data_IF_059294052371
#
_entry.id   IF_059294052371
#
_cell.length_a   1.000
_cell.length_b   1.000
_cell.length_c   1.000
_cell.angle_alpha   90.00
_cell.angle_beta   90.00
_cell.angle_gamma   90.00
#
_symmetry.space_group_name_H-M   'P 1'
#
loop_
_entity.id
_entity.type
_entity.pdbx_description
1 polymer ?
#
# COMPACT_ATOMS: atom_id res chain seq x y z
N UNK A 1 21.06 17.03 20.33
CA UNK A 1 20.48 16.33 20.66
C UNK A 1 19.79 15.34 19.64
N UNK A 2 20.03 13.73 19.09
CA UNK A 2 19.10 13.53 18.23
C UNK A 2 18.33 12.58 18.75
N UNK A 3 17.13 13.16 17.81
CA UNK A 3 15.59 12.51 18.43
C UNK A 3 15.95 10.95 18.01
N UNK A 4 15.81 10.51 19.17
CA UNK A 4 15.22 8.49 19.11
C UNK A 4 13.86 8.50 18.85
N UNK A 5 13.34 8.62 17.33
CA UNK A 5 12.16 8.45 16.93
C UNK A 5 12.09 6.82 16.77
N UNK A 6 10.94 6.45 18.01
CA UNK A 6 10.68 5.29 18.43
C UNK A 6 9.94 5.11 17.28
N UNK A 7 10.47 3.78 16.69
CA UNK A 7 9.68 2.95 15.72
C UNK A 7 8.53 2.47 16.55
N UNK A 8 6.95 3.32 15.96
CA UNK A 8 5.65 2.71 15.95
C UNK A 8 5.52 1.33 16.13
N UNK A 9 5.37 0.89 17.31
CA UNK A 9 4.63 -0.76 16.98
C UNK A 9 3.08 -0.90 16.10
N UNK A 10 3.80 -1.65 14.98
CA UNK A 10 2.64 -2.16 14.06
C UNK A 10 1.30 -3.23 14.78
N UNK A 11 0.56 -2.72 14.69
CA UNK A 11 -0.79 -3.36 15.13
C UNK A 11 -1.03 -4.37 13.57
N UNK A 12 -0.76 -5.46 14.18
CA UNK A 12 -1.33 -6.66 13.27
C UNK A 12 -2.53 -7.67 13.64
N UNK A 13 -3.68 -8.00 12.62
CA UNK A 13 -5.05 -8.63 12.54
C UNK A 13 -4.73 -9.64 12.01
N UNK A 14 -5.76 -10.38 12.42
CA UNK A 14 -6.16 -11.86 11.41
C UNK A 14 -4.74 -12.71 11.45
N UNK A 15 -3.78 -12.78 12.73
CA UNK A 15 -2.59 -14.15 12.98
C UNK A 15 -1.54 -13.63 11.60
N UNK A 16 -1.94 -12.63 10.84
CA UNK A 16 -1.39 -12.30 9.88
C UNK A 16 0.58 -12.47 9.44
N UNK A 17 1.04 -12.96 8.81
CA UNK A 17 2.23 -13.09 8.32
C UNK A 17 2.65 -11.64 8.73
N UNK A 18 4.09 -11.43 9.73
CA UNK A 18 4.79 -9.99 9.88
C UNK A 18 5.80 -9.63 8.97
N UNK A 19 6.02 -7.84 8.70
CA UNK A 19 7.02 -7.24 7.84
C UNK A 19 7.81 -7.82 8.08
N UNK A 20 8.74 -8.68 8.95
CA UNK A 20 9.88 -9.55 9.54
C UNK A 20 9.69 -10.50 8.88
N UNK A 21 8.72 -11.18 8.64
CA UNK A 21 8.64 -13.17 7.93
C UNK A 21 8.95 -12.71 6.48
N UNK A 22 7.37 -11.57 6.06
CA UNK A 22 7.88 -11.51 4.28
C UNK A 22 9.36 -11.42 4.02
N UNK A 23 9.83 -9.81 4.39
CA UNK A 23 10.94 -9.44 3.86
C UNK A 23 12.12 -10.59 4.04
N UNK A 24 12.20 -12.10 4.89
CA UNK A 24 13.12 -13.72 4.95
C UNK A 24 12.32 -14.16 3.38
N UNK A 25 11.16 -13.96 3.37
CA UNK A 25 10.28 -15.23 2.01
C UNK A 25 10.35 -14.92 1.08
N UNK A 26 10.65 -13.14 0.54
CA UNK A 26 10.55 -13.13 -1.13
C UNK A 26 12.07 -12.51 -1.54
N UNK A 27 12.31 -12.91 -2.81
CA UNK A 27 13.74 -12.36 -3.12
C UNK A 27 13.56 -11.22 -3.77
N UNK A 28 12.69 -10.42 -3.66
CA UNK A 28 13.13 -8.85 -3.28
C UNK A 28 12.91 -7.86 -2.52
N UNK A 29 13.04 -6.47 -2.60
CA UNK A 29 13.18 -5.73 -1.97
C UNK A 29 11.65 -5.46 -1.05
N UNK A 30 11.27 -5.44 0.17
CA UNK A 30 9.96 -5.36 0.62
C UNK A 30 10.04 -3.72 1.28
N UNK A 31 9.46 -3.10 0.88
CA UNK A 31 8.96 -1.73 1.14
C UNK A 31 8.20 -1.34 1.89
N UNK A 32 7.91 -0.30 2.72
CA UNK A 32 7.17 -0.58 3.96
C UNK A 32 6.82 1.10 4.66
N UNK A 33 5.72 2.05 4.52
CA UNK A 33 5.63 2.84 5.18
C UNK A 33 5.92 2.99 6.24
N UNK A 34 6.70 4.32 6.84
CA UNK A 34 6.78 4.49 7.95
C UNK A 34 5.91 5.84 8.64
N UNK A 35 4.92 5.93 8.08
CA UNK A 35 4.12 7.34 8.69
C UNK A 35 2.55 6.40 8.05
N UNK A 36 2.23 5.92 9.01
CA UNK A 36 0.91 5.74 8.90
C UNK A 36 -0.35 6.01 10.10
N UNK A 37 -1.04 6.07 10.16
CA UNK A 37 -2.16 6.64 11.29
C UNK A 37 -2.19 5.68 12.32
N UNK A 38 -1.96 6.09 13.82
CA UNK A 38 -1.86 4.95 14.64
C UNK A 38 -3.25 4.37 14.37
N UNK A 39 -3.91 4.57 14.19
CA UNK A 39 -5.59 4.15 14.52
C UNK A 39 -5.81 2.79 13.21
N UNK A 40 -4.80 2.87 12.90
CA UNK A 40 -4.95 1.53 11.33
C UNK A 40 -4.08 0.34 12.06
N UNK A 41 -4.90 -1.21 11.69
CA UNK A 41 -4.53 -2.08 11.56
C UNK A 41 -3.47 -2.72 10.02
N UNK A 42 -2.59 -3.58 10.58
CA UNK A 42 -2.35 -4.13 9.10
C UNK A 42 -2.88 -6.16 8.98
N UNK A 43 -3.11 -5.78 8.19
CA UNK A 43 -3.39 -7.33 7.23
C UNK A 43 -2.05 -7.80 6.12
N UNK A 44 -1.71 -8.74 6.21
CA UNK A 44 -0.37 -9.13 5.13
C UNK A 44 -1.19 -10.52 4.56
N UNK A 45 -1.37 -10.39 3.24
CA UNK A 45 -2.11 -11.17 2.01
C UNK A 45 -0.76 -11.96 1.57
N UNK A 46 -0.81 -13.65 1.39
CA UNK A 46 0.23 -13.78 0.67
C UNK A 46 -0.21 -14.26 -0.76
N UNK A 47 0.76 -14.17 -2.02
CA UNK A 47 0.47 -14.92 -3.45
C UNK A 47 1.42 -15.68 -3.84
N UNK A 48 0.83 -17.17 -3.62
CA UNK A 48 -0.49 -17.23 -4.25
C UNK A 48 -0.98 -17.67 -2.54
N UNK A 49 -2.71 -17.51 -2.92
CA UNK A 49 -3.32 -17.28 -1.73
C UNK A 49 -2.69 -18.38 -0.59
N UNK A 50 -2.82 -17.62 0.08
CA UNK A 50 -2.30 -18.19 2.02
C UNK A 50 -1.03 -19.33 1.56
N UNK A 51 -0.24 -19.10 0.78
CA UNK A 51 1.25 -19.66 0.16
C UNK A 51 1.96 -18.91 1.75
N UNK A 52 2.71 -19.75 2.53
CA UNK A 52 4.24 -19.63 3.38
C UNK A 52 5.43 -19.54 2.96
N UNK A 53 5.56 -19.81 1.82
CA UNK A 53 6.71 -20.93 1.35
C UNK A 53 7.43 -20.05 0.38
N UNK A 54 6.39 -20.16 -1.03
CA UNK A 54 6.96 -19.69 -2.48
C UNK A 54 5.81 -18.01 -2.42
N UNK A 55 6.46 -17.41 -1.99
CA UNK A 55 5.54 -16.24 -2.01
C UNK A 55 6.32 -15.34 -3.09
N UNK A 56 5.21 -15.04 -4.08
CA UNK A 56 5.42 -14.23 -5.46
C UNK A 56 5.19 -12.74 -5.29
N UNK A 57 4.22 -12.61 -4.43
CA UNK A 57 3.44 -11.21 -4.40
C UNK A 57 2.65 -11.13 -3.18
N UNK A 58 3.10 -10.04 -2.35
CA UNK A 58 2.00 -9.73 -1.27
C UNK A 58 1.13 -8.65 -1.24
N UNK A 59 0.59 -8.04 -0.45
CA UNK A 59 -0.02 -7.20 -0.01
C UNK A 59 -0.58 -7.01 0.93
N UNK A 60 0.03 -5.70 1.36
CA UNK A 60 -0.12 -4.74 3.39
C UNK A 60 -1.81 -4.39 2.96
N UNK A 61 -2.44 -5.12 3.62
CA UNK A 61 -3.67 -4.29 3.80
C UNK A 61 -3.83 -3.81 5.00
N UNK A 62 -3.59 -2.37 5.09
CA UNK A 62 -4.18 -1.28 5.98
C UNK A 62 -5.76 -1.01 6.44
N UNK A 63 -6.11 -1.71 7.59
CA UNK A 63 -7.73 -1.51 8.02
C UNK A 63 -7.90 -0.32 8.76
N UNK A 64 -8.99 0.05 9.27
CA UNK A 64 -9.61 1.08 10.29
C UNK A 64 -9.09 0.78 11.55
N UNK A 65 -9.55 0.94 12.37
CA UNK A 65 -9.14 0.43 13.54
C UNK A 65 -10.17 -0.94 14.26
N UNK A 66 -11.51 -0.47 13.80
CA UNK A 66 -12.56 -1.64 14.27
C UNK A 66 -12.08 -2.96 13.21
N UNK A 67 -11.53 -3.10 11.98
CA UNK A 67 -10.99 -3.95 11.05
C UNK A 67 -12.16 -4.12 10.47
N UNK A 68 -12.98 -3.12 9.79
CA UNK A 68 -14.72 -3.40 8.96
C UNK A 68 -13.85 -3.00 7.89
N UNK A 69 -12.89 -1.84 7.25
CA UNK A 69 -13.13 -1.10 6.01
C UNK A 69 -11.69 -1.13 5.69
N UNK A 70 -10.94 -1.62 4.37
CA UNK A 70 -9.93 -1.54 4.19
C UNK A 70 -9.58 -0.18 3.74
N UNK A 71 -8.59 0.39 4.31
CA UNK A 71 -8.23 1.62 3.82
C UNK A 71 -7.64 2.14 3.00
N UNK A 72 -6.26 1.68 3.10
CA UNK A 72 -5.02 1.23 1.66
C UNK A 72 -4.80 -0.48 1.23
N UNK A 73 -4.83 -1.10 -0.13
CA UNK A 73 -4.37 -1.82 -0.40
C UNK A 73 -2.23 -1.63 -0.75
N UNK A 74 -1.32 -2.20 -0.55
CA UNK A 74 0.14 -1.92 -0.84
C UNK A 74 0.30 -3.13 -1.41
N UNK A 75 0.07 -3.61 -3.17
CA UNK A 75 0.50 -4.73 -3.64
C UNK A 75 1.92 -4.83 -3.92
N UNK A 76 2.67 -5.91 -3.56
CA UNK A 76 4.40 -5.62 -4.08
C UNK A 76 4.70 -7.02 -4.93
N UNK A 77 4.85 -6.82 -5.72
CA UNK A 77 5.96 -8.02 -6.52
C UNK A 77 7.13 -7.55 -7.11
N UNK A 78 7.81 -8.73 -7.32
CA UNK A 78 9.28 -8.33 -8.81
C UNK A 78 8.66 -8.29 -9.60
N UNK A 79 9.26 -7.84 -10.74
CA UNK A 79 8.74 -7.27 -12.09
C UNK A 79 9.01 -6.07 -13.08
N UNK A 80 8.46 -6.69 -14.42
CA UNK A 80 8.64 -5.13 -15.25
C UNK A 80 7.83 -4.15 -14.70
N UNK A 81 7.86 -3.20 -14.89
CA UNK A 81 6.66 -2.02 -14.84
C UNK A 81 5.36 -2.68 -15.98
N UNK A 82 4.46 -2.88 -15.45
CA UNK A 82 3.43 -2.87 -16.67
C UNK A 82 3.07 -1.78 -16.95
N UNK A 83 3.13 -1.31 -17.83
CA UNK A 83 2.68 0.28 -18.28
C UNK A 83 1.16 0.34 -19.16
N UNK A 84 0.37 -0.66 -18.29
CA UNK A 84 -1.34 -0.44 -18.76
C UNK A 84 -1.31 0.81 -18.30
N UNK A 85 -1.37 1.27 -19.77
CA UNK A 85 -1.92 2.59 -20.08
C UNK A 85 -3.35 2.89 -19.76
N UNK A 86 -3.52 3.56 -18.49
CA UNK A 86 -4.80 3.98 -18.31
C UNK A 86 -4.80 5.23 -18.53
N UNK A 87 -5.88 5.73 -19.19
CA UNK A 87 -6.69 7.20 -19.59
C UNK A 87 -6.21 7.92 -18.15
N UNK A 88 -6.41 9.12 -18.66
CA UNK A 88 -6.04 10.26 -17.94
C UNK A 88 -4.94 9.68 -16.29
N UNK A 89 -4.03 9.13 -16.90
CA UNK A 89 -2.76 8.81 -15.41
C UNK A 89 -2.34 10.35 -15.40
N UNK A 90 -2.01 10.68 -14.15
CA UNK A 90 -1.14 12.15 -13.45
C UNK A 90 0.45 11.53 -13.16
N UNK A 91 1.16 11.93 -13.62
CA UNK A 91 2.17 11.68 -13.11
C UNK A 91 2.58 12.81 -12.02
N UNK A 92 3.70 11.54 -10.51
CA UNK A 92 3.48 11.82 -9.87
C UNK A 92 5.36 11.73 -8.99
N UNK A 93 5.64 12.47 -8.11
CA UNK A 93 7.19 12.41 -7.76
C UNK A 93 6.65 11.32 -6.35
N UNK A 94 7.66 10.29 -6.43
CA UNK A 94 7.31 9.49 -4.75
C UNK A 94 9.14 9.22 -4.31
N UNK A 95 9.49 10.14 -3.52
CA UNK A 95 11.23 10.73 -3.33
C UNK A 95 11.71 10.47 -4.75
N UNK A 96 11.84 10.92 -5.25
CA UNK A 96 12.58 10.85 -7.02
C UNK A 96 12.27 9.60 -7.52
N UNK A 97 11.51 8.81 -7.32
CA UNK A 97 10.99 7.54 -8.33
C UNK A 97 9.56 8.17 -8.78
N UNK A 98 9.45 8.13 -10.24
CA UNK A 98 8.42 8.77 -11.09
C UNK A 98 7.25 7.17 -10.93
N UNK A 99 5.79 8.00 -10.17
CA UNK A 99 4.81 7.24 -10.46
C UNK A 99 4.16 7.95 -10.95
N UNK A 100 2.85 7.08 -11.11
CA UNK A 100 1.63 7.37 -12.32
C UNK A 100 0.20 7.56 -10.85
N UNK A 101 -0.69 8.29 -11.06
CA UNK A 101 -2.04 7.86 -10.21
C UNK A 101 -3.11 8.27 -11.16
N UNK A 102 -3.96 7.04 -10.81
CA UNK A 102 -5.63 7.45 -11.53
C UNK A 102 -6.43 7.33 -10.37
N UNK A 103 -7.03 8.52 -10.54
CA UNK A 103 -8.55 8.51 -9.60
C UNK A 103 -9.32 7.99 -10.04
N UNK A 104 -10.12 7.32 -9.37
CA UNK A 104 -11.51 6.32 -9.51
C UNK A 104 -12.61 7.09 -10.52
N UNK A 105 -13.15 6.33 -11.85
CA UNK A 105 -13.58 7.10 -12.43
C UNK A 105 -15.28 7.24 -11.46
N UNK A 106 -15.63 7.22 -10.51
CA UNK A 106 -16.70 6.97 -9.44
C UNK A 106 -16.20 8.32 -8.20
N UNK A 107 -15.02 8.61 -8.25
CA UNK A 107 -14.72 9.75 -6.95
C UNK A 107 -16.10 10.86 -6.86
N UNK A 108 -16.30 11.10 -5.50
CA UNK A 108 -17.46 12.06 -5.48
C UNK A 108 -18.75 11.42 -4.98
N UNK A 109 -18.66 9.90 -5.59
CA UNK A 109 -20.12 9.16 -5.49
C UNK A 109 -20.06 8.11 -4.20
N UNK A 110 -21.39 7.87 -3.76
CA UNK A 110 -21.75 7.30 -2.15
C UNK A 110 -21.34 5.80 -3.01
N UNK A 111 -20.27 5.25 -2.13
CA UNK A 111 -20.41 3.20 -2.44
C UNK A 111 -22.15 2.42 -1.75
N UNK A 112 -22.23 1.87 -2.00
CA UNK A 112 -23.50 0.79 -1.54
C UNK A 112 -23.52 0.91 -0.01
N UNK A 113 -22.51 1.47 0.89
CA UNK A 113 -22.91 2.10 2.09
C UNK A 113 -22.91 3.05 2.30
N UNK A 114 -22.90 3.95 1.39
CA UNK A 114 -23.29 5.61 1.83
C UNK A 114 -22.13 5.69 2.26
N UNK A 115 -20.87 5.65 2.05
CA UNK A 115 -19.46 5.98 2.04
C UNK A 115 -18.75 6.69 0.57
N UNK A 116 -18.33 8.19 0.91
CA UNK A 116 -18.15 8.64 0.06
C UNK A 116 -16.44 8.22 -0.85
N UNK A 117 -16.66 7.71 -2.21
CA UNK A 117 -15.54 7.28 -2.61
C UNK A 117 -14.88 8.19 -2.78
N UNK A 118 -13.24 8.21 -2.66
CA UNK A 118 -11.79 8.51 -3.26
C UNK A 118 -10.84 7.99 -3.29
N UNK A 119 -10.21 8.81 -3.60
CA UNK A 119 -8.51 8.01 -3.85
C UNK A 119 -8.11 7.46 -5.68
N UNK A 120 -7.85 5.95 -5.73
CA UNK A 120 -7.89 6.28 -6.71
C UNK A 120 -6.38 5.09 -6.38
N UNK A 121 -5.62 4.77 -8.04
CA UNK A 121 -4.67 3.63 -8.08
C UNK A 121 -3.14 4.70 -8.26
N UNK A 122 -2.44 4.29 -7.30
CA UNK A 122 -0.75 4.77 -7.42
C UNK A 122 -0.04 3.81 -7.95
N UNK A 123 0.93 3.85 -8.73
CA UNK A 123 1.86 2.82 -9.30
C UNK A 123 3.38 3.31 -9.21
N UNK A 124 4.05 2.55 -8.67
CA UNK A 124 5.45 3.27 -9.46
C UNK A 124 6.50 1.63 -8.77
N UNK A 125 7.71 2.34 -9.25
CA UNK A 125 9.13 1.00 -9.32
C UNK A 125 10.08 1.80 -8.33
N UNK A 126 9.83 1.05 -7.22
CA UNK A 126 11.27 1.70 -5.97
C UNK A 126 12.25 0.09 -5.98
N UNK A 127 13.63 0.53 -6.32
CA UNK A 127 14.25 -0.82 -5.62
C UNK A 127 14.67 -1.78 -6.65
N UNK A 128 14.03 -2.01 -7.50
CA UNK A 128 13.38 -3.01 -8.20
C UNK A 128 11.84 -3.70 -8.10
N UNK A 129 11.41 -3.55 -7.08
CA UNK A 129 10.46 -3.56 -6.44
C UNK A 129 9.22 -2.92 -7.39
N UNK A 130 8.35 -3.87 -7.64
CA UNK A 130 7.04 -3.06 -8.31
C UNK A 130 5.76 -2.95 -6.74
N UNK A 131 5.53 -1.63 -7.34
CA UNK A 131 4.39 -1.05 -5.91
C UNK A 131 3.28 -0.63 -6.95
N UNK A 132 2.35 -1.33 -6.13
CA UNK A 132 0.61 -0.38 -6.11
C UNK A 132 -0.28 -0.34 -4.96
N UNK A 133 -0.97 0.67 -5.11
CA UNK A 133 -1.50 1.58 -3.54
C UNK A 133 -2.57 1.84 -4.54
N UNK A 134 -3.48 0.70 -3.85
CA UNK A 134 -4.95 1.36 -4.07
C UNK A 134 -5.96 1.73 -2.90
N UNK A 135 -7.24 2.38 -3.20
CA UNK A 135 -7.95 3.39 -2.06
C UNK A 135 -9.41 3.57 -2.58
N UNK A 136 -10.30 3.00 -2.04
CA UNK A 136 -11.26 4.29 -2.18
C UNK A 136 -11.98 4.81 -1.02
N UNK A 137 -11.11 5.07 -0.32
CA UNK A 137 -11.63 5.61 0.83
C UNK A 137 -10.80 6.51 1.68
N UNK A 138 -9.56 6.97 1.30
CA UNK A 138 -8.07 7.73 1.56
C UNK A 138 -7.86 8.31 0.24
N UNK A 139 -7.92 9.76 0.85
CA UNK A 139 -7.91 10.59 -0.58
C UNK A 139 -6.63 10.62 -1.56
N UNK A 140 -6.37 11.27 -2.48
CA UNK A 140 -5.15 11.07 -3.52
C UNK A 140 -3.89 11.64 -2.23
N UNK A 141 -3.88 13.05 -1.51
CA UNK A 141 -2.86 13.65 -1.02
C UNK A 141 -2.30 12.85 0.05
N UNK A 142 -3.40 11.97 1.18
CA UNK A 142 -2.63 10.91 1.89
C UNK A 142 -2.29 9.72 1.61
N UNK A 143 -2.94 9.48 0.13
CA UNK A 143 -1.70 8.23 -0.62
C UNK A 143 -0.69 8.34 -0.84
N UNK A 144 -0.13 9.85 -1.47
CA UNK A 144 1.08 10.56 -1.55
C UNK A 144 2.06 10.63 0.01
N UNK A 145 1.27 11.04 0.76
CA UNK A 145 1.85 11.42 2.05
C UNK A 145 2.81 9.63 2.38
N UNK A 146 1.45 8.77 2.40
CA UNK A 146 2.04 7.08 2.89
C UNK A 146 3.29 6.79 2.17
N UNK A 147 2.57 6.98 0.32
CA UNK A 147 3.72 6.69 -0.40
C UNK A 147 5.54 7.25 -0.11
N UNK A 148 4.77 7.92 0.06
CA UNK A 148 6.44 9.13 0.46
C UNK A 148 6.83 8.43 1.72
N UNK A 149 6.70 7.90 2.70
CA UNK A 149 7.04 7.37 3.56
C UNK A 149 7.60 6.09 3.29
N UNK A 150 7.45 5.50 1.98
CA UNK A 150 7.86 4.06 2.14
C UNK A 150 9.47 3.98 1.65
N UNK A 151 9.92 2.83 2.95
CA UNK A 151 11.29 2.63 2.80
C UNK A 151 11.90 0.73 2.55
#
# INVERSE_FOLDING_TARGET
>A
MPLIVQAKEIKYNHDSITISEIKKKVDFKVVVPHNIPNDWTLEIKTYPWDEKDKITNFSLHYMDSDDKYLLISIDQRKGPFKKEMHINEEQVDINGHKGFFVEWGNSGELDEKGELVTGGLLRWKQEGTYVEMHSSRVSRNKMLKVARSMK
#
